data_IF_773997685181
#
_entry.id   IF_773997685181
#
_cell.length_a   1.000
_cell.length_b   1.000
_cell.length_c   1.000
_cell.angle_alpha   90.00
_cell.angle_beta   90.00
_cell.angle_gamma   90.00
#
_symmetry.space_group_name_H-M   'P 1'
#
loop_
_entity.id
_entity.type
_entity.pdbx_description
1 polymer ?
#
# COMPACT_ATOMS: atom_id res chain seq x y z
N UNK A 1 15.53 -9.66 -17.35
CA UNK A 1 14.26 -8.84 -17.82
C UNK A 1 13.57 -8.42 -16.62
N UNK A 2 13.47 -6.92 -16.85
CA UNK A 2 12.51 -6.34 -15.93
C UNK A 2 11.33 -6.36 -15.96
N UNK A 3 10.46 -6.36 -14.75
CA UNK A 3 9.33 -6.84 -14.80
C UNK A 3 8.27 -5.56 -14.91
N UNK A 4 7.08 -5.20 -15.23
CA UNK A 4 6.55 -4.03 -15.89
C UNK A 4 5.99 -3.95 -14.86
N UNK A 5 5.15 -2.49 -13.83
CA UNK A 5 4.96 -2.19 -13.02
C UNK A 5 3.58 -2.80 -12.32
N UNK A 6 3.08 -3.35 -13.70
CA UNK A 6 1.63 -4.39 -13.67
C UNK A 6 2.06 -5.30 -12.47
N UNK A 7 3.53 -5.97 -12.97
CA UNK A 7 4.10 -7.64 -12.36
C UNK A 7 4.39 -7.11 -11.08
N UNK A 8 4.97 -6.30 -10.99
CA UNK A 8 5.47 -5.90 -9.79
C UNK A 8 4.65 -5.51 -8.56
N UNK A 9 3.38 -4.80 -8.90
CA UNK A 9 2.80 -4.78 -7.90
C UNK A 9 1.29 -5.94 -7.70
N UNK A 10 1.77 -6.13 -8.52
CA UNK A 10 0.67 -7.55 -8.51
C UNK A 10 1.25 -8.32 -7.54
N UNK A 11 2.59 -8.93 -7.59
CA UNK A 11 3.44 -9.44 -6.16
C UNK A 11 3.24 -8.81 -5.80
N UNK A 12 3.41 -7.50 -5.05
CA UNK A 12 3.59 -6.97 -3.66
C UNK A 12 2.25 -6.90 -2.95
N UNK A 13 1.29 -6.56 -4.13
CA UNK A 13 -0.46 -6.91 -3.36
C UNK A 13 -0.88 -8.32 -2.81
N UNK A 14 -0.63 -9.56 -3.78
CA UNK A 14 -0.30 -10.58 -3.33
C UNK A 14 0.26 -11.38 -1.79
N UNK A 15 1.44 -10.45 -2.18
CA UNK A 15 2.66 -10.65 -0.74
C UNK A 15 1.72 -10.53 0.84
N UNK A 16 1.02 -9.50 0.48
CA UNK A 16 0.67 -7.92 1.19
C UNK A 16 -0.50 -9.06 1.80
N UNK A 17 -1.79 -9.62 0.74
CA UNK A 17 -2.88 -10.25 1.68
C UNK A 17 -2.33 -11.01 2.21
N UNK A 18 -1.50 -12.02 1.59
CA UNK A 18 -0.93 -13.09 2.08
C UNK A 18 -0.47 -13.34 3.95
N UNK A 19 0.08 -12.14 4.21
CA UNK A 19 0.78 -11.55 5.00
C UNK A 19 -0.05 -11.25 6.16
N UNK A 20 -0.96 -10.46 5.63
CA UNK A 20 -2.16 -10.36 6.33
C UNK A 20 -2.94 -11.40 6.87
N UNK A 21 -3.59 -11.95 5.96
CA UNK A 21 -4.16 -13.55 6.55
C UNK A 21 -3.11 -14.39 7.64
N UNK A 22 -2.12 -14.66 7.04
CA UNK A 22 -1.06 -15.00 8.02
C UNK A 22 -1.45 -14.18 9.49
N UNK A 23 -1.36 -13.36 9.70
CA UNK A 23 -1.43 -12.39 10.98
C UNK A 23 -3.20 -12.34 11.44
N UNK A 24 -3.99 -12.38 10.43
CA UNK A 24 -5.62 -12.94 10.68
C UNK A 24 -6.06 -12.57 12.27
N UNK A 25 -5.71 -13.73 13.11
CA UNK A 25 -6.10 -14.08 14.15
C UNK A 25 -5.46 -12.45 15.03
N UNK A 26 -4.59 -11.83 14.87
CA UNK A 26 -4.41 -10.89 15.79
C UNK A 26 -4.84 -9.26 15.41
N UNK A 27 -4.71 -9.30 14.07
CA UNK A 27 -4.67 -7.95 13.32
C UNK A 27 -5.98 -8.16 12.31
N UNK A 28 -7.44 -7.21 11.86
CA UNK A 28 -7.80 -6.88 10.99
C UNK A 28 -7.74 -6.46 9.98
N UNK A 29 -8.16 -6.87 8.47
CA UNK A 29 -7.69 -6.12 7.34
C UNK A 29 -8.96 -6.27 6.33
N UNK A 30 -8.27 -5.47 5.25
CA UNK A 30 -9.84 -5.80 4.42
C UNK A 30 -9.02 -5.07 2.73
N UNK A 31 -9.31 -5.39 1.79
CA UNK A 31 -8.95 -5.30 0.57
C UNK A 31 -10.10 -5.38 0.14
N UNK A 32 -10.69 -3.79 -0.37
CA UNK A 32 -12.09 -3.85 -1.31
C UNK A 32 -11.51 -4.11 -2.72
N UNK A 33 -12.89 -4.11 -3.23
CA UNK A 33 -12.90 -4.34 -4.56
C UNK A 33 -12.22 -3.32 -5.43
N UNK A 34 -11.79 -3.87 -6.62
CA UNK A 34 -11.09 -3.36 -7.61
C UNK A 34 -11.27 -1.82 -8.20
N UNK A 35 -11.18 -0.73 -8.68
CA UNK A 35 -11.49 -0.13 -9.19
C UNK A 35 -11.05 -0.15 -10.70
N UNK A 36 -12.06 0.51 -11.61
CA UNK A 36 -12.25 0.00 -12.88
C UNK A 36 -11.07 1.25 -13.71
N UNK A 37 -10.31 0.95 -15.11
CA UNK A 37 -9.61 2.25 -15.62
C UNK A 37 -11.25 3.51 -15.82
N UNK A 38 -12.12 2.90 -16.04
CA UNK A 38 -12.69 4.15 -16.53
C UNK A 38 -12.78 5.17 -15.32
N UNK A 39 -13.26 4.72 -13.92
CA UNK A 39 -13.13 5.14 -12.83
C UNK A 39 -11.96 6.42 -12.77
N UNK A 40 -10.75 5.46 -13.21
CA UNK A 40 -9.54 6.01 -12.56
C UNK A 40 -9.20 7.34 -14.06
N UNK A 41 -9.67 6.79 -15.27
CA UNK A 41 -9.38 8.06 -16.34
C UNK A 41 -10.60 9.07 -15.77
N UNK A 42 -11.91 9.25 -15.02
CA UNK A 42 -12.42 9.74 -14.60
C UNK A 42 -11.46 10.52 -13.89
N UNK A 43 -11.44 10.00 -12.66
CA UNK A 43 -10.60 10.80 -11.84
C UNK A 43 -9.61 11.91 -11.99
N UNK A 44 -8.96 11.47 -13.32
CA UNK A 44 -7.65 12.12 -13.99
C UNK A 44 -8.12 13.32 -14.40
N UNK A 45 -9.19 13.00 -15.14
CA UNK A 45 -9.84 14.63 -15.91
C UNK A 45 -10.77 15.26 -15.21
N UNK A 46 -11.41 14.75 -14.44
CA UNK A 46 -12.11 15.65 -12.86
C UNK A 46 -11.03 16.68 -12.43
N UNK A 47 -9.85 15.88 -12.21
CA UNK A 47 -8.72 16.81 -10.99
C UNK A 47 -7.59 17.43 -11.52
N UNK A 48 -7.64 16.65 -13.04
CA UNK A 48 -6.79 17.38 -14.03
C UNK A 48 -5.24 17.42 -13.42
N UNK A 49 -4.95 15.88 -13.14
CA UNK A 49 -3.89 14.90 -12.32
C UNK A 49 -3.98 13.67 -13.05
N UNK A 50 -2.43 13.64 -13.58
CA UNK A 50 -2.43 11.93 -14.07
C UNK A 50 -1.47 11.18 -12.28
N UNK A 51 -2.11 9.91 -12.19
CA UNK A 51 -1.77 9.31 -11.44
C UNK A 51 -0.55 8.75 -12.16
N UNK A 52 0.26 8.12 -10.71
CA UNK A 52 1.58 7.37 -11.02
C UNK A 52 1.29 5.89 -11.59
N UNK A 53 2.18 5.43 -12.12
CA UNK A 53 1.69 4.20 -13.22
C UNK A 53 1.21 2.60 -12.47
N UNK A 54 2.39 2.86 -11.29
CA UNK A 54 2.82 2.19 -10.25
C UNK A 54 1.10 2.05 -9.07
N UNK A 55 0.56 3.31 -9.09
CA UNK A 55 -0.55 3.60 -7.86
C UNK A 55 -2.15 3.12 -8.86
N UNK A 56 -1.85 3.38 -10.08
CA UNK A 56 -2.99 2.87 -11.24
C UNK A 56 -3.35 1.77 -11.06
N UNK A 57 -2.15 0.98 -11.36
CA UNK A 57 -1.84 -0.71 -11.29
C UNK A 57 -2.71 -1.37 -9.81
N UNK A 58 -2.23 -0.63 -8.52
CA UNK A 58 -2.55 -0.97 -7.27
C UNK A 58 -4.21 -0.56 -7.13
N UNK A 59 -4.75 0.43 -7.93
CA UNK A 59 -6.01 0.47 -8.07
C UNK A 59 -6.76 -0.15 -8.76
N UNK A 60 -6.34 -0.77 -9.59
CA UNK A 60 -6.80 -1.73 -10.60
C UNK A 60 -6.50 -2.88 -9.59
N UNK A 61 -6.09 -3.51 -8.39
CA UNK A 61 -6.21 -4.38 -7.45
C UNK A 61 -7.42 -4.59 -6.39
N UNK A 62 -7.18 -2.91 -5.75
CA UNK A 62 -7.98 -3.09 -4.95
C UNK A 62 -7.94 -1.15 -4.93
N UNK A 63 -9.46 -0.63 -4.39
CA UNK A 63 -9.71 0.36 -4.89
C UNK A 63 -9.28 1.39 -2.93
N UNK A 64 -9.69 0.54 -1.94
CA UNK A 64 -9.34 1.05 -0.49
C UNK A 64 -8.95 -0.28 0.14
N UNK A 65 -8.16 0.00 0.86
CA UNK A 65 -7.52 -1.06 2.04
C UNK A 65 -7.27 -0.79 3.28
N UNK A 66 -7.16 -1.66 4.19
CA UNK A 66 -6.41 -1.03 5.39
C UNK A 66 -5.70 -2.83 5.87
N UNK A 67 -4.95 -2.83 6.85
CA UNK A 67 -4.39 -3.61 7.23
C UNK A 67 -3.58 -3.26 8.72
N UNK A 68 -3.55 -4.54 9.21
CA UNK A 68 -3.55 -4.37 10.73
C UNK A 68 -4.14 -3.12 11.55
N UNK A 69 -5.16 -3.92 11.91
CA UNK A 69 -6.45 -3.16 12.70
C UNK A 69 -6.32 -1.37 11.95
N UNK A 70 -6.33 -1.45 10.50
CA UNK A 70 -6.21 0.05 10.72
C UNK A 70 -4.93 1.06 10.13
N UNK A 71 -3.83 0.38 10.92
CA UNK A 71 -2.79 1.09 10.91
C UNK A 71 -2.00 1.64 9.52
N UNK A 72 -2.64 0.70 8.66
CA UNK A 72 -1.97 0.65 7.30
C UNK A 72 -3.30 1.28 6.19
N UNK A 73 -3.52 2.33 6.35
CA UNK A 73 -4.87 2.64 4.75
C UNK A 73 -3.91 3.10 3.66
N UNK A 74 -4.50 2.46 2.42
CA UNK A 74 -4.63 3.06 1.26
C UNK A 74 -5.65 3.31 0.58
N UNK A 75 -6.31 4.10 -0.03
CA UNK A 75 -7.57 5.07 -0.37
C UNK A 75 -7.80 5.63 -1.69
N UNK A 76 -8.51 5.59 -2.28
CA UNK A 76 -8.85 6.43 -3.41
C UNK A 76 -8.53 8.18 -3.15
N UNK A 77 -7.88 8.70 -4.28
CA UNK A 77 -7.28 9.80 -4.08
C UNK A 77 -7.77 10.53 -3.93
N UNK A 78 -7.54 11.26 -2.67
CA UNK A 78 -8.13 12.69 -2.55
C UNK A 78 -7.21 14.03 -2.88
N UNK A 79 -7.45 15.03 -3.15
CA UNK A 79 -6.70 16.22 -3.77
C UNK A 79 -6.67 17.47 -2.47
N UNK A 80 -5.48 17.23 -2.08
CA UNK A 80 -5.64 17.79 -0.95
C UNK A 80 -5.17 19.45 -1.24
N UNK A 81 -4.63 20.68 -0.66
CA UNK A 81 -4.81 21.66 -0.72
C UNK A 81 -3.88 22.24 -1.41
N UNK A 82 -2.78 21.98 -2.02
CA UNK A 82 -1.78 22.14 -2.67
C UNK A 82 -1.37 21.31 -3.87
N UNK A 83 0.02 20.84 -3.80
CA UNK A 83 1.04 20.42 -4.60
C UNK A 83 0.89 18.60 -4.29
N UNK A 84 0.10 18.21 -3.88
CA UNK A 84 -0.01 16.85 -3.07
C UNK A 84 -1.42 16.07 -3.43
N UNK A 85 -1.45 14.70 -3.52
CA UNK A 85 -3.15 14.25 -3.38
C UNK A 85 -2.87 12.89 -2.31
N UNK A 86 -3.57 13.32 -1.81
CA UNK A 86 -3.60 12.34 -0.09
C UNK A 86 -4.10 11.10 -1.21
N UNK A 87 -3.15 9.42 -0.50
CA UNK A 87 -3.65 8.50 -1.17
C UNK A 87 -3.42 7.60 0.69
N UNK A 88 -2.78 7.95 1.65
CA UNK A 88 -3.13 6.95 2.24
C UNK A 88 -2.77 7.44 4.03
N UNK A 89 -3.16 6.80 5.10
CA UNK A 89 -2.58 7.04 6.24
C UNK A 89 -1.98 5.86 6.99
N UNK A 90 -1.37 6.34 7.97
CA UNK A 90 -0.09 5.34 8.37
C UNK A 90 -0.09 5.43 9.67
N UNK A 91 0.14 3.88 10.17
CA UNK A 91 0.38 4.10 11.92
C UNK A 91 -0.88 4.33 12.75
N UNK A 92 -2.00 4.63 12.24
CA UNK A 92 -3.03 5.64 12.53
C UNK A 92 -3.21 7.00 13.74
N UNK A 93 -1.37 7.14 13.32
CA UNK A 93 -1.36 8.64 14.26
C UNK A 93 -1.41 9.77 13.62
N UNK A 94 -1.09 9.66 12.50
CA UNK A 94 -1.39 10.94 11.96
C UNK A 94 -0.26 11.08 10.59
N UNK A 95 0.16 9.92 10.60
CA UNK A 95 0.88 9.92 9.32
C UNK A 95 0.47 9.61 8.25
N UNK A 96 0.60 10.91 6.73
CA UNK A 96 -0.01 10.55 5.96
C UNK A 96 0.38 10.50 4.60
N UNK A 97 0.48 9.98 3.88
CA UNK A 97 0.60 9.19 2.34
C UNK A 97 0.49 9.96 1.89
N UNK A 98 0.73 10.67 0.64
CA UNK A 98 0.78 11.78 -0.63
C UNK A 98 1.32 11.06 -1.71
N UNK A 99 1.03 11.62 -2.88
CA UNK A 99 2.12 11.89 -3.93
C UNK A 99 2.08 13.09 -4.42
N UNK A 100 3.17 13.98 -5.23
CA UNK A 100 3.41 15.13 -5.67
C UNK A 100 2.78 15.16 -6.88
N UNK A 101 1.95 16.59 -7.80
CA UNK A 101 1.15 16.04 -8.64
C UNK A 101 2.08 16.50 -9.82
N UNK A 102 3.48 17.46 -9.72
CA UNK A 102 4.27 17.86 -10.35
C UNK A 102 5.02 16.49 -10.83
N UNK A 103 5.82 15.87 -9.70
CA UNK A 103 6.65 14.90 -10.15
C UNK A 103 6.06 13.36 -9.92
N UNK A 104 4.93 13.82 -8.85
CA UNK A 104 4.60 11.87 -8.87
C UNK A 104 5.53 11.12 -8.12
N UNK A 105 5.91 12.02 -7.15
CA UNK A 105 7.24 11.23 -6.10
C UNK A 105 6.07 11.31 -4.94
N UNK A 106 6.41 10.34 -4.16
CA UNK A 106 5.58 9.36 -2.62
C UNK A 106 6.46 9.93 -1.76
N UNK A 107 5.64 10.69 -1.06
CA UNK A 107 6.15 11.03 0.83
C UNK A 107 5.25 10.40 1.95
N UNK A 108 5.81 10.65 2.55
CA UNK A 108 4.55 11.05 3.79
C UNK A 108 5.17 11.69 4.45
N UNK A 109 3.73 12.56 5.18
CA UNK A 109 4.32 13.44 7.03
C UNK A 109 3.95 13.23 7.80
N UNK A 110 4.49 13.65 9.36
CA UNK A 110 4.27 13.35 10.29
C UNK A 110 4.78 14.07 11.19
N UNK A 111 3.87 15.27 11.56
CA UNK A 111 4.67 16.48 13.08
C UNK A 111 5.55 17.34 11.94
N UNK A 112 5.29 17.14 10.69
CA UNK A 112 6.07 18.27 10.55
C UNK A 112 7.28 18.03 9.29
N UNK A 113 7.64 16.37 9.65
CA UNK A 113 8.21 15.61 8.89
C UNK A 113 7.80 15.27 7.67
N UNK A 114 9.03 15.58 6.61
CA UNK A 114 8.77 14.71 5.23
C UNK A 114 9.49 13.18 5.34
N UNK A 115 9.09 12.17 4.88
CA UNK A 115 10.03 11.02 4.07
C UNK A 115 9.27 10.92 3.01
N UNK A 116 10.55 11.17 1.90
CA UNK A 116 10.45 10.31 0.87
C UNK A 116 10.68 9.10 0.45
N UNK A 117 9.66 8.04 -0.70
CA UNK A 117 9.87 6.71 -0.96
C UNK A 117 10.44 7.45 -2.69
N UNK A 118 10.95 5.99 -3.20
CA UNK A 118 11.24 6.55 -4.54
C UNK A 118 10.74 5.71 -5.27
N UNK A 119 9.30 5.04 -4.44
CA UNK A 119 7.93 4.57 -5.76
C UNK A 119 7.11 3.56 -5.54
N UNK A 120 6.11 3.81 -5.66
CA UNK A 120 5.21 3.12 -4.89
C UNK A 120 5.66 1.52 -4.33
N UNK A 121 6.21 1.27 -4.94
CA UNK A 121 6.49 -0.04 -4.75
C UNK A 121 7.33 -0.13 -3.60
N UNK A 122 8.15 0.87 -3.46
CA UNK A 122 9.26 1.07 -1.94
C UNK A 122 8.06 1.38 -0.95
N UNK A 123 6.67 2.16 -0.89
CA UNK A 123 5.90 2.40 0.15
C UNK A 123 5.90 0.85 0.27
N UNK A 124 5.38 0.08 -0.66
CA UNK A 124 4.27 -1.09 -0.47
C UNK A 124 5.47 -2.22 0.78
N UNK A 125 6.89 -2.18 0.18
CA UNK A 125 8.14 -3.11 0.85
C UNK A 125 7.93 -2.24 2.50
N UNK A 126 7.72 -1.11 2.78
CA UNK A 126 7.92 -0.48 4.19
C UNK A 126 6.67 -1.06 4.40
N UNK A 127 5.76 -1.41 4.28
CA UNK A 127 4.44 -1.88 4.92
C UNK A 127 4.58 -3.43 5.21
N UNK A 128 5.20 -4.06 4.00
CA UNK A 128 5.63 -5.63 4.18
C UNK A 128 6.60 -5.60 5.58
N UNK A 129 7.67 -4.76 5.22
CA UNK A 129 8.71 -5.23 6.64
C UNK A 129 7.81 -5.10 8.06
N UNK A 130 7.25 -4.05 8.37
CA UNK A 130 6.34 -3.91 9.39
C UNK A 130 5.48 -5.00 9.57
N UNK A 131 4.36 -5.66 8.41
CA UNK A 131 3.99 -6.71 9.14
C UNK A 131 4.73 -7.85 9.00
N UNK A 132 6.15 -8.37 8.51
CA UNK A 132 7.23 -9.13 9.19
C UNK A 132 7.58 -8.92 10.96
N UNK A 133 7.82 -8.04 11.02
CA UNK A 133 8.10 -7.73 12.66
C UNK A 133 6.88 -8.11 13.05
N UNK A 134 5.31 -7.89 13.01
CA UNK A 134 4.71 -8.09 13.66
C UNK A 134 4.40 -10.03 13.29
N UNK A 135 4.61 -10.41 12.70
CA UNK A 135 4.87 -11.69 12.35
C UNK A 135 6.14 -12.63 13.59
N UNK A 136 7.32 -11.77 13.66
CA UNK A 136 7.78 -11.86 14.69
C UNK A 136 7.64 -11.86 16.03
N UNK A 137 6.97 -10.69 16.38
CA UNK A 137 6.37 -10.53 17.75
C UNK A 137 5.39 -11.76 18.17
N UNK A 138 4.47 -11.95 17.53
CA UNK A 138 3.35 -12.81 17.73
C UNK A 138 4.27 -14.20 17.54
N UNK A 139 5.10 -14.68 16.74
CA UNK A 139 5.32 -16.28 16.37
C UNK A 139 6.30 -16.62 16.96
N UNK A 140 7.37 -15.43 17.13
CA UNK A 140 8.74 -16.10 17.37
C UNK A 140 9.71 -15.50 16.29
N UNK A 141 11.06 -16.02 16.43
CA UNK A 141 12.00 -15.94 15.70
C UNK A 141 11.62 -16.88 14.72
N UNK A 142 11.13 -17.82 14.73
CA UNK A 142 10.83 -18.80 13.94
C UNK A 142 9.70 -18.51 12.87
N UNK A 143 9.03 -17.72 12.73
CA UNK A 143 7.99 -17.40 12.33
C UNK A 143 7.76 -17.82 10.86
N UNK A 144 9.32 -17.44 10.10
CA UNK A 144 9.06 -17.82 8.60
C UNK A 144 8.75 -19.57 8.63
N UNK A 145 9.08 -20.39 9.39
CA UNK A 145 8.87 -21.64 9.42
C UNK A 145 7.39 -22.14 9.54
N UNK A 146 6.85 -21.70 10.65
CA UNK A 146 5.64 -21.49 11.05
C UNK A 146 4.84 -20.82 9.05
N UNK A 147 5.08 -20.05 8.93
CA UNK A 147 4.80 -19.36 7.35
C UNK A 147 4.62 -20.57 6.43
N UNK A 148 6.04 -20.85 6.04
CA UNK A 148 6.50 -21.95 5.08
C UNK A 148 5.29 -22.99 5.56
N UNK A 149 4.87 -23.71 6.34
CA UNK A 149 4.27 -24.60 6.54
C UNK A 149 2.65 -23.89 6.80
N UNK A 150 2.24 -23.07 6.41
CA UNK A 150 0.51 -22.63 6.69
C UNK A 150 0.50 -22.50 4.64
N UNK A 151 1.68 -21.70 4.27
CA UNK A 151 1.45 -20.85 2.37
C UNK A 151 2.47 -21.64 1.90
N UNK A 152 3.43 -22.41 2.68
CA UNK A 152 4.81 -22.89 1.65
C UNK A 152 4.23 -23.70 0.42
N UNK A 153 5.24 -23.59 -0.41
CA UNK A 153 5.27 -24.06 -1.92
C UNK A 153 5.79 -25.50 -1.92
N UNK A 154 5.33 -26.11 -2.76
CA UNK A 154 6.15 -27.48 -2.81
C UNK A 154 6.49 -27.34 -4.40
#
# INVERSE_FOLDING_TARGET
MEKSDRELIKESYDHLKISCNFLSDEYEYEFESPSTEEEINNWEKENNIELPSMLKEWFLLTKNCNMSNRMWRIFWPKVDKTDSVLIGSFIGDGEFLFFSKESGEFFTTFEGEVEEYDSFDSVLTYISIDLEEKAEEIFGEDWTDIYDDKFGED
#
